data_IF_538605164815
#
_entry.id   IF_538605164815
#
_cell.length_a   1.000
_cell.length_b   1.000
_cell.length_c   1.000
_cell.angle_alpha   90.00
_cell.angle_beta   90.00
_cell.angle_gamma   90.00
#
_symmetry.space_group_name_H-M   'P 1'
#
loop_
_entity.id
_entity.type
_entity.pdbx_description
1 polymer ?
#
# COMPACT_ATOMS: atom_id res chain seq x y z
N UNK A 1 -23.30 17.70 -14.04
CA UNK A 1 -23.15 16.68 -12.76
C UNK A 1 -22.56 15.38 -13.44
N UNK A 2 -21.34 15.11 -13.80
CA UNK A 2 -21.30 14.24 -14.44
C UNK A 2 -21.17 12.59 -13.91
N UNK A 3 -22.20 11.54 -14.20
CA UNK A 3 -22.12 10.38 -13.36
C UNK A 3 -20.80 9.36 -13.83
N UNK A 4 -20.45 9.02 -11.93
CA UNK A 4 -19.08 8.35 -12.66
C UNK A 4 -19.64 6.94 -13.18
N UNK A 5 -19.04 6.30 -14.28
CA UNK A 5 -19.13 5.79 -14.78
C UNK A 5 -17.75 5.03 -14.45
N UNK A 6 -18.43 3.98 -13.42
CA UNK A 6 -17.58 2.61 -13.38
C UNK A 6 -16.91 1.73 -14.16
N UNK A 7 -15.87 1.70 -14.74
CA UNK A 7 -15.12 1.50 -15.62
C UNK A 7 -14.90 0.21 -15.09
N UNK A 8 -15.68 -0.76 -15.38
CA UNK A 8 -15.56 -2.52 -15.04
C UNK A 8 -14.41 -3.22 -16.55
N UNK A 9 -13.00 -2.77 -16.58
CA UNK A 9 -12.42 -3.20 -16.85
C UNK A 9 -11.66 -4.39 -16.53
N UNK A 10 -12.22 -5.47 -17.42
CA UNK A 10 -11.57 -7.02 -16.98
C UNK A 10 -11.09 -7.45 -15.92
N UNK A 11 -11.72 -7.96 -15.16
CA UNK A 11 -11.31 -8.73 -14.03
C UNK A 11 -9.72 -9.90 -14.31
N UNK A 12 -8.78 -9.43 -14.08
CA UNK A 12 -7.73 -10.28 -14.23
C UNK A 12 -8.06 -11.54 -12.67
N UNK A 13 -7.85 -13.10 -13.10
CA UNK A 13 -8.33 -13.80 -12.18
C UNK A 13 -7.02 -13.27 -10.66
N UNK A 14 -7.89 -12.61 -10.04
CA UNK A 14 -7.31 -12.10 -8.92
C UNK A 14 -7.85 -12.97 -7.65
N UNK A 15 -6.89 -13.87 -6.99
CA UNK A 15 -6.74 -14.74 -6.12
C UNK A 15 -7.06 -13.97 -4.80
N UNK A 16 -6.93 -12.68 -4.48
CA UNK A 16 -7.32 -11.85 -3.56
C UNK A 16 -8.45 -12.13 -2.79
N UNK A 17 -9.68 -12.11 -3.86
CA UNK A 17 -11.40 -12.48 -3.68
C UNK A 17 -11.75 -13.61 -2.85
N UNK A 18 -10.56 -14.56 -2.55
CA UNK A 18 -10.65 -15.95 -1.74
C UNK A 18 -10.63 -15.69 -0.64
N UNK A 19 -9.91 -14.85 -0.03
CA UNK A 19 -9.37 -14.56 1.32
C UNK A 19 -9.66 -13.02 1.90
N UNK A 20 -10.41 -11.89 0.46
CA UNK A 20 -10.98 -10.87 1.52
C UNK A 20 -11.77 -10.21 2.21
N UNK A 21 -12.39 -11.32 2.77
CA UNK A 21 -13.14 -11.45 4.30
C UNK A 21 -12.77 -11.71 5.43
N UNK A 22 -11.63 -12.32 5.10
CA UNK A 22 -10.67 -12.96 6.16
C UNK A 22 -9.48 -12.37 6.69
N UNK A 23 -8.93 -11.52 5.41
CA UNK A 23 -7.77 -11.20 5.89
C UNK A 23 -7.59 -10.06 6.67
N UNK A 24 -7.80 -9.14 7.22
CA UNK A 24 -7.61 -8.90 8.24
C UNK A 24 -7.71 -9.13 9.61
N UNK A 25 -8.43 -10.01 10.06
CA UNK A 25 -8.25 -10.93 10.94
C UNK A 25 -7.25 -11.83 11.07
N UNK A 26 -6.83 -12.22 9.44
CA UNK A 26 -5.28 -13.47 9.64
C UNK A 26 -4.24 -12.42 9.54
N UNK A 27 -4.22 -11.32 9.16
CA UNK A 27 -3.00 -10.28 9.53
C UNK A 27 -2.81 -10.16 10.71
N UNK A 28 -4.33 -9.13 11.62
CA UNK A 28 -4.09 -9.04 12.68
C UNK A 28 -3.62 -10.42 14.06
N UNK A 29 -3.84 -11.43 13.43
CA UNK A 29 -3.59 -12.76 14.11
C UNK A 29 -2.06 -13.04 13.96
N UNK A 30 -1.10 -12.62 12.83
CA UNK A 30 0.07 -12.98 12.96
C UNK A 30 0.99 -11.73 13.64
N UNK A 31 0.37 -10.27 12.89
CA UNK A 31 1.21 -8.95 13.37
C UNK A 31 0.69 -8.53 14.77
N UNK A 32 -0.59 -8.37 15.05
CA UNK A 32 -1.01 -8.13 15.95
C UNK A 32 -1.40 -6.72 15.43
N UNK A 33 -0.84 -5.64 16.47
CA UNK A 33 -1.14 -4.69 15.99
C UNK A 33 -0.09 -3.55 15.31
N UNK A 34 0.72 -4.42 14.77
CA UNK A 34 2.49 -4.16 14.18
C UNK A 34 2.05 -3.08 12.74
N UNK A 35 1.05 -4.08 12.05
CA UNK A 35 0.69 -3.76 10.62
C UNK A 35 -0.11 -2.21 10.93
N UNK A 36 -1.01 -2.29 11.49
CA UNK A 36 -1.40 -0.93 12.32
C UNK A 36 -1.31 0.07 12.49
N UNK A 37 -0.37 -0.24 13.26
CA UNK A 37 0.59 0.93 13.83
C UNK A 37 1.45 1.51 12.77
N UNK A 38 2.40 0.69 11.91
CA UNK A 38 3.45 1.07 10.82
C UNK A 38 2.54 2.08 9.87
N UNK A 39 1.08 1.90 9.78
CA UNK A 39 0.62 3.02 8.46
C UNK A 39 -0.08 3.87 9.42
N UNK A 40 -0.87 3.66 10.45
CA UNK A 40 -1.50 4.91 11.68
C UNK A 40 -0.40 6.06 11.53
N UNK A 41 0.66 5.53 12.17
CA UNK A 41 1.80 6.55 12.29
C UNK A 41 2.10 7.43 11.34
N UNK A 42 1.81 6.89 9.90
CA UNK A 42 2.32 8.27 9.09
C UNK A 42 1.53 9.05 8.92
N UNK A 43 0.14 8.78 9.19
CA UNK A 43 -1.26 9.83 8.66
C UNK A 43 -0.79 11.15 9.21
N UNK A 44 -0.15 11.14 10.41
CA UNK A 44 0.21 12.80 10.56
C UNK A 44 1.18 13.38 9.88
N UNK A 45 1.74 13.27 9.08
CA UNK A 45 2.30 13.41 7.46
C UNK A 45 1.64 13.82 6.40
N UNK A 46 -0.02 13.37 6.56
CA UNK A 46 -0.95 14.02 5.76
C UNK A 46 -1.11 15.28 5.63
N UNK A 47 -1.21 16.32 4.28
CA UNK A 47 -1.59 16.95 4.45
C UNK A 47 -3.50 17.98 4.64
N UNK A 48 -3.65 18.56 5.27
CA UNK A 48 -4.73 18.96 5.89
C UNK A 48 -6.01 18.83 4.03
N UNK A 49 -5.21 19.18 3.69
CA UNK A 49 -6.10 19.35 2.22
C UNK A 49 -4.77 18.73 0.76
N UNK A 50 -5.28 17.95 0.08
CA UNK A 50 -4.93 17.47 -1.18
C UNK A 50 -5.48 16.04 -1.50
N UNK A 51 -4.08 15.62 -3.14
CA UNK A 51 -4.33 14.61 -3.56
C UNK A 51 -3.60 13.32 -2.74
N UNK A 52 -4.23 12.35 -2.72
CA UNK A 52 -3.62 10.70 -2.13
C UNK A 52 -4.06 10.12 -3.10
N UNK A 53 -2.99 9.27 -3.21
CA UNK A 53 -2.95 7.74 -3.97
C UNK A 53 -2.71 6.87 -3.23
N UNK A 54 -3.87 5.70 -2.83
CA UNK A 54 -3.29 4.66 -2.18
C UNK A 54 -3.83 3.37 -3.30
N UNK A 55 -2.70 2.40 -2.97
CA UNK A 55 -2.71 1.56 -3.88
C UNK A 55 -2.23 0.35 -3.32
N UNK A 56 -3.03 -1.03 -3.31
CA UNK A 56 -3.18 -1.94 -2.65
C UNK A 56 -3.73 -1.77 -0.85
N UNK A 57 -4.76 -1.15 -0.96
CA UNK A 57 -5.35 -0.81 0.65
C UNK A 57 -6.03 -1.39 1.08
N UNK A 58 -6.59 -3.06 0.33
CA UNK A 58 -6.88 -3.59 0.81
C UNK A 58 -8.80 -3.53 1.29
N UNK A 59 -9.28 -3.79 2.42
CA UNK A 59 -10.54 -4.06 2.74
C UNK A 59 -10.23 -2.59 3.44
N UNK A 60 -9.93 -1.51 3.50
CA UNK A 60 -10.46 -0.22 2.91
C UNK A 60 -9.82 0.33 4.61
N UNK A 61 -9.72 -0.59 5.42
CA UNK A 61 -9.19 0.18 7.38
C UNK A 61 -8.94 1.22 7.06
N UNK A 62 -7.46 1.53 6.41
CA UNK A 62 -7.21 2.57 6.34
C UNK A 62 -7.66 3.98 6.30
N UNK A 63 -8.66 4.08 5.27
CA UNK A 63 -9.61 5.16 5.28
C UNK A 63 -10.63 5.57 6.31
N UNK A 64 -10.81 4.74 6.84
CA UNK A 64 -11.30 4.93 8.63
C UNK A 64 -10.06 5.77 9.24
N UNK A 65 -9.06 5.26 9.26
CA UNK A 65 -8.15 5.74 10.07
C UNK A 65 -7.88 6.97 9.70
N UNK A 66 -7.84 7.22 8.29
CA UNK A 66 -7.33 8.96 7.51
C UNK A 66 -8.08 9.33 8.18
N UNK A 67 -9.64 8.88 7.87
CA UNK A 67 -10.47 10.13 8.09
C UNK A 67 -10.94 10.59 9.98
N UNK A 68 -9.62 9.90 10.40
CA UNK A 68 -10.13 10.24 12.49
C UNK A 68 -9.24 11.31 12.31
N UNK A 69 -7.98 11.23 11.66
CA UNK A 69 -6.97 12.56 11.67
C UNK A 69 -7.18 13.92 10.36
N UNK A 70 -7.95 13.41 9.66
CA UNK A 70 -8.51 14.21 8.36
C UNK A 70 -10.04 14.00 8.35
N UNK A 71 -11.04 14.70 8.57
CA UNK A 71 -12.23 14.24 8.49
C UNK A 71 -12.69 14.48 7.33
N UNK A 72 -12.39 15.61 6.47
CA UNK A 72 -12.59 15.74 5.67
C UNK A 72 -11.39 17.11 4.72
N UNK A 73 -11.80 17.07 3.27
CA UNK A 73 -10.64 17.75 2.75
C UNK A 73 -9.36 17.10 1.53
N UNK A 74 -9.37 15.80 1.87
CA UNK A 74 -8.76 14.71 0.17
C UNK A 74 -9.27 14.35 -0.15
N UNK A 75 -8.49 14.15 -1.32
CA UNK A 75 -9.15 13.71 -2.61
C UNK A 75 -8.26 12.57 -2.74
N UNK A 76 -9.35 11.67 -2.72
CA UNK A 76 -8.42 9.71 -1.90
C UNK A 76 -8.77 9.26 -3.35
N UNK A 77 -7.64 8.56 -4.53
CA UNK A 77 -8.02 7.62 -5.11
C UNK A 77 -7.51 6.70 -4.78
N UNK A 78 -8.40 5.31 -4.70
CA UNK A 78 -8.20 4.10 -4.28
C UNK A 78 -8.17 2.91 -5.42
N UNK A 79 -6.57 2.29 -5.81
CA UNK A 79 -6.71 1.70 -6.26
C UNK A 79 -6.33 0.27 -6.01
N UNK A 80 -7.07 -0.83 -6.62
CA UNK A 80 -7.20 -2.40 -5.50
C UNK A 80 -7.38 -2.77 -6.56
N UNK A 81 -6.73 -4.26 -6.72
CA UNK A 81 -6.88 -4.96 -8.04
C UNK A 81 -7.88 -5.94 -7.47
N UNK A 82 -8.58 -6.51 -5.99
CA UNK A 82 -9.38 -7.27 -5.60
C UNK A 82 -11.05 -6.39 -5.38
N UNK A 83 -11.68 -7.25 -6.55
CA UNK A 83 -13.14 -6.45 -6.74
C UNK A 83 -13.82 -6.85 -5.21
N UNK A 84 -13.78 -7.70 -4.32
CA UNK A 84 -14.03 -7.67 -2.91
C UNK A 84 -13.61 -7.42 -2.06
N UNK A 85 -12.67 -6.72 -2.48
CA UNK A 85 -12.11 -5.77 -1.50
C UNK A 85 -12.43 -4.48 -1.62
N UNK A 86 -12.30 -3.70 -3.15
CA UNK A 86 -12.96 -2.62 -3.25
C UNK A 86 -14.51 -2.67 -2.56
N UNK A 87 -15.24 -3.60 -2.82
CA UNK A 87 -16.48 -3.66 -1.96
C UNK A 87 -17.07 -3.70 -0.84
N UNK A 88 -15.76 -4.01 0.15
CA UNK A 88 -15.45 -3.75 1.58
C UNK A 88 -14.98 -2.44 2.16
N UNK A 89 -13.97 -1.94 1.19
CA UNK A 89 -13.61 -0.24 0.92
C UNK A 89 -14.49 0.21 0.83
N UNK A 90 -15.27 0.39 -0.10
CA UNK A 90 -16.42 1.36 -0.11
C UNK A 90 -17.73 1.62 1.00
N UNK A 91 -17.66 0.59 1.69
CA UNK A 91 -18.49 0.54 2.81
C UNK A 91 -17.64 1.24 4.17
N UNK A 92 -16.39 1.58 4.32
CA UNK A 92 -16.22 2.24 5.49
C UNK A 92 -16.36 3.56 5.47
N UNK A 93 -16.40 3.85 6.59
CA UNK A 93 -16.77 5.45 7.35
C UNK A 93 -15.55 6.31 7.05
N UNK A 94 -15.30 6.84 5.68
CA UNK A 94 -14.19 8.42 5.47
C UNK A 94 -14.43 9.71 5.36
N UNK A 95 -15.58 9.89 6.27
CA UNK A 95 -16.27 11.17 6.60
C UNK A 95 -16.43 11.93 5.38
N UNK A 96 -16.09 13.13 5.48
CA UNK A 96 -16.12 14.01 4.15
C UNK A 96 -15.08 14.08 3.33
N UNK A 97 -14.27 13.10 3.12
CA UNK A 97 -12.96 13.10 2.33
C UNK A 97 -13.90 12.48 1.11
N UNK A 98 -13.32 12.83 -0.12
CA UNK A 98 -13.97 12.43 -1.34
C UNK A 98 -13.00 10.97 -1.87
N UNK A 99 -13.46 9.61 -2.15
CA UNK A 99 -12.92 8.86 -2.81
C UNK A 99 -13.60 7.95 -3.93
N UNK A 100 -12.55 7.87 -5.00
CA UNK A 100 -13.01 7.16 -5.50
C UNK A 100 -12.49 5.96 -6.24
N UNK A 101 -12.95 4.70 -6.29
CA UNK A 101 -12.10 3.51 -6.27
C UNK A 101 -12.38 3.01 -7.37
N UNK A 102 -11.18 2.58 -7.55
CA UNK A 102 -10.76 1.95 -9.22
C UNK A 102 -10.21 0.30 -8.63
N UNK A 103 -11.03 -0.70 -9.84
CA UNK A 103 -10.74 -1.74 -9.74
C UNK A 103 -10.11 -2.08 -10.83
N UNK A 104 -8.55 -2.28 -10.60
CA UNK A 104 -7.82 -2.73 -11.54
C UNK A 104 -6.27 -2.98 -10.55
N UNK A 105 -5.37 -3.46 -11.50
CA UNK A 105 -4.10 -4.17 -11.43
C UNK A 105 -3.33 -2.10 -11.82
N UNK A 106 -2.47 -2.23 -10.37
CA UNK A 106 -1.53 -0.95 -10.39
C UNK A 106 -1.22 -0.41 -11.83
N UNK A 107 -0.49 -1.40 -12.74
CA UNK A 107 -0.26 -1.00 -13.84
C UNK A 107 -1.01 -0.67 -15.11
N UNK A 108 -1.99 -1.01 -14.97
CA UNK A 108 -3.40 -0.78 -16.19
C UNK A 108 -3.59 0.33 -15.56
N UNK A 109 -3.30 1.09 -14.40
CA UNK A 109 -3.97 2.55 -13.68
C UNK A 109 -3.41 3.62 -14.85
N UNK A 110 -4.37 4.25 -15.33
CA UNK A 110 -3.61 5.50 -16.02
C UNK A 110 -4.50 6.83 -15.47
N UNK A 111 -3.60 7.63 -15.20
CA UNK A 111 -3.96 9.03 -14.82
C UNK A 111 -3.19 10.77 -15.08
N UNK A 112 -4.03 11.49 -15.30
CA UNK A 112 -3.09 12.99 -15.65
C UNK A 112 -2.44 13.15 -14.31
N UNK A 113 -3.26 13.14 -13.48
CA UNK A 113 -3.54 13.55 -12.05
C UNK A 113 -2.37 13.17 -11.40
N UNK A 114 -1.66 14.22 -10.47
CA UNK A 114 -0.38 13.87 -10.10
C UNK A 114 -0.78 14.46 -8.46
N UNK A 115 -0.33 13.45 -7.86
CA UNK A 115 -0.70 13.44 -5.90
C UNK A 115 0.20 14.23 -5.16
N UNK A 116 -0.14 14.36 -3.92
CA UNK A 116 0.85 15.12 -2.79
C UNK A 116 1.12 14.11 -2.39
N UNK A 117 0.61 12.88 -2.17
CA UNK A 117 0.98 12.13 -1.35
C UNK A 117 0.35 10.47 -1.52
N UNK A 118 1.78 9.54 -1.91
CA UNK A 118 0.91 7.84 -2.53
C UNK A 118 1.32 7.02 -1.02
N UNK A 119 0.64 5.87 -0.95
CA UNK A 119 0.39 5.10 -0.03
C UNK A 119 0.64 3.95 -0.70
N UNK A 120 1.81 3.06 0.10
CA UNK A 120 2.20 1.50 -0.52
C UNK A 120 2.50 0.90 0.52
N UNK A 121 1.28 0.15 1.15
CA UNK A 121 1.41 -0.76 2.71
C UNK A 121 1.40 -1.86 1.60
N UNK A 122 2.29 -2.58 1.98
CA UNK A 122 2.09 -3.91 1.62
C UNK A 122 2.57 -4.46 0.30
N UNK A 123 3.09 -3.32 -0.45
CA UNK A 123 2.51 -3.47 -1.89
C UNK A 123 3.74 -4.44 -2.92
N UNK A 124 4.93 -3.93 -2.48
CA UNK A 124 6.04 -4.13 -3.15
C UNK A 124 6.29 -5.87 -2.90
N UNK A 125 6.18 -5.75 -1.84
CA UNK A 125 6.56 -7.26 -0.97
C UNK A 125 5.83 -8.67 -1.79
N UNK A 126 4.84 -7.94 -2.31
CA UNK A 126 3.51 -9.10 -3.73
C UNK A 126 4.70 -9.57 -4.94
N UNK A 127 5.50 -8.61 -5.15
CA UNK A 127 5.94 -8.43 -6.79
C UNK A 127 7.45 -8.75 -6.95
N UNK A 128 7.76 -9.33 -7.85
CA UNK A 128 8.83 -10.18 -8.28
C UNK A 128 9.67 -8.63 -8.55
N UNK A 129 11.17 -8.72 -8.39
CA UNK A 129 11.77 -7.63 -8.46
C UNK A 129 11.61 -6.37 -9.55
N UNK A 130 11.89 -7.40 -10.65
CA UNK A 130 11.50 -6.49 -12.45
C UNK A 130 9.66 -5.89 -12.07
N UNK A 131 9.07 -6.48 -11.57
CA UNK A 131 7.46 -5.86 -11.17
C UNK A 131 7.45 -4.77 -10.28
N UNK A 132 8.49 -4.93 -9.34
CA UNK A 132 8.63 -3.72 -8.09
C UNK A 132 8.88 -2.51 -9.15
N UNK A 133 10.11 -2.65 -9.56
CA UNK A 133 11.21 -1.85 -10.45
C UNK A 133 10.33 -0.88 -11.28
N UNK A 134 9.20 -1.63 -12.08
CA UNK A 134 8.04 -0.78 -13.12
C UNK A 134 7.22 -0.28 -12.69
N UNK A 135 6.77 -0.92 -11.49
CA UNK A 135 5.22 -0.34 -10.55
C UNK A 135 6.23 0.90 -9.94
N UNK A 136 7.34 1.06 -9.47
CA UNK A 136 7.91 2.49 -8.79
C UNK A 136 7.85 3.35 -9.67
N UNK A 137 8.87 3.08 -10.91
CA UNK A 137 8.90 3.96 -12.08
C UNK A 137 7.47 4.72 -12.89
N UNK A 138 6.15 3.85 -13.04
CA UNK A 138 5.01 3.95 -12.87
C UNK A 138 4.88 5.13 -11.59
N UNK A 139 4.97 5.18 -10.50
CA UNK A 139 3.73 5.66 -9.34
C UNK A 139 5.18 6.97 -9.04
N UNK A 140 6.40 6.92 -9.56
CA UNK A 140 7.16 8.14 -8.99
C UNK A 140 6.48 9.55 -10.18
N UNK A 141 6.30 9.15 -11.57
CA UNK A 141 5.96 9.95 -12.20
C UNK A 141 4.07 10.30 -11.73
N UNK A 142 3.85 10.22 -11.25
CA UNK A 142 2.13 10.03 -10.34
C UNK A 142 2.52 11.25 -9.06
N UNK A 143 3.67 10.90 -8.59
CA UNK A 143 4.16 12.09 -7.50
C UNK A 143 4.51 13.59 -7.79
N UNK A 144 4.06 14.24 -7.35
CA UNK A 144 4.63 15.77 -7.47
C UNK A 144 6.17 16.09 -6.69
N UNK A 145 6.57 17.01 -7.03
CA UNK A 145 7.66 17.14 -6.35
C UNK A 145 7.50 17.83 -5.30
N UNK A 146 8.35 17.56 -4.14
CA UNK A 146 8.26 18.05 -2.74
C UNK A 146 6.83 16.60 -2.44
N UNK A 147 6.06 15.63 -2.98
CA UNK A 147 5.27 14.84 -2.71
C UNK A 147 6.10 13.88 -1.68
N UNK A 148 4.89 13.20 -1.07
CA UNK A 148 5.29 12.15 0.30
C UNK A 148 4.91 10.77 -0.29
N UNK A 149 5.89 9.79 -0.01
CA UNK A 149 5.46 8.44 -0.01
C UNK A 149 5.63 7.80 0.83
N UNK A 150 4.92 7.50 1.44
CA UNK A 150 4.34 6.21 2.64
C UNK A 150 4.34 4.56 1.95
N UNK A 151 5.84 4.58 2.66
CA UNK A 151 5.75 2.92 2.05
C UNK A 151 6.00 2.08 3.22
N UNK A 152 4.80 1.27 3.73
CA UNK A 152 5.26 0.04 4.86
C UNK A 152 5.37 -1.25 4.42
N UNK A 153 6.26 -1.79 4.31
CA UNK A 153 6.69 -3.06 3.98
C UNK A 153 7.63 -4.19 4.83
N UNK A 154 7.76 -5.38 4.70
CA UNK A 154 8.24 -6.12 4.60
C UNK A 154 9.85 -6.65 4.95
N UNK A 155 10.54 -6.22 6.01
CA UNK A 155 12.33 -6.24 5.89
C UNK A 155 12.77 -7.22 6.34
N UNK A 156 14.05 -7.77 5.68
CA UNK A 156 14.75 -8.84 6.41
C UNK A 156 15.90 -8.26 7.16
N UNK A 157 16.38 -6.45 6.38
CA UNK A 157 17.31 -6.65 6.87
C UNK A 157 17.61 -6.12 8.71
N UNK A 158 19.14 -6.17 9.20
CA UNK A 158 19.96 -6.57 10.19
C UNK A 158 19.42 -7.94 10.93
N UNK A 159 19.32 -8.86 10.22
CA UNK A 159 18.81 -10.40 10.26
C UNK A 159 20.39 -11.21 11.19
N UNK A 160 21.34 -10.51 11.74
CA UNK A 160 22.48 -11.06 12.77
C UNK A 160 21.20 -11.88 13.57
N UNK A 161 20.81 -13.44 13.61
CA UNK A 161 20.08 -14.24 14.71
C UNK A 161 18.44 -14.30 14.51
N UNK A 162 18.09 -13.89 13.68
CA UNK A 162 16.17 -13.32 13.21
C UNK A 162 16.19 -14.89 12.48
N UNK A 163 16.15 -16.10 12.51
CA UNK A 163 16.20 -16.85 11.70
C UNK A 163 14.53 -17.18 11.57
N UNK A 164 13.92 -16.52 12.66
CA UNK A 164 12.64 -16.72 12.74
C UNK A 164 11.68 -15.89 11.99
N UNK A 165 12.42 -15.08 11.29
CA UNK A 165 11.84 -13.95 10.53
C UNK A 165 12.12 -14.41 9.45
N UNK A 166 12.57 -14.95 8.65
CA UNK A 166 12.82 -16.05 7.47
C UNK A 166 11.73 -16.97 7.32
N UNK A 167 11.94 -17.60 8.44
CA UNK A 167 10.65 -19.04 8.54
C UNK A 167 9.04 -18.46 8.63
N UNK A 168 8.71 -16.77 9.24
CA UNK A 168 7.72 -16.45 8.84
C UNK A 168 7.36 -15.93 7.50
N UNK A 169 8.22 -15.53 7.13
CA UNK A 169 8.31 -14.73 5.57
C UNK A 169 8.33 -16.23 4.92
N UNK A 170 9.00 -17.26 5.14
CA UNK A 170 8.88 -18.48 3.79
C UNK A 170 7.27 -18.97 4.18
N UNK A 171 6.94 -19.26 5.69
CA UNK A 171 5.30 -19.73 5.77
C UNK A 171 4.16 -18.97 5.13
N UNK A 172 4.48 -17.58 4.93
CA UNK A 172 3.63 -16.22 4.56
C UNK A 172 3.15 -16.73 3.10
N UNK A 173 4.62 -16.35 2.32
CA UNK A 173 4.92 -17.02 0.86
C UNK A 173 4.09 -17.90 0.41
N UNK A 174 4.14 -19.47 1.70
CA UNK A 174 4.30 -20.65 1.11
C UNK A 174 2.48 -20.67 0.92
N UNK A 175 1.64 -19.90 2.03
CA UNK A 175 0.37 -19.92 2.31
C UNK A 175 -0.09 -19.00 0.99
N UNK A 176 0.01 -17.46 0.44
CA UNK A 176 0.04 -17.24 -0.44
C UNK A 176 0.29 -17.47 -1.68
N UNK A 177 1.15 -18.39 -2.22
CA UNK A 177 1.69 -19.17 -3.28
C UNK A 177 0.35 -19.81 -3.47
N UNK A 178 0.14 -20.71 -2.37
CA UNK A 178 -0.82 -21.95 -2.39
C UNK A 178 -2.34 -21.44 -3.12
N UNK A 179 -2.32 -19.94 -2.51
CA UNK A 179 -3.52 -19.19 -2.97
C UNK A 179 -3.26 -18.78 -4.28
N UNK A 180 -2.32 -18.58 -4.61
CA UNK A 180 -1.50 -17.76 -6.03
C UNK A 180 -1.69 -16.32 -5.69
N UNK A 181 -1.47 -16.16 -4.87
CA UNK A 181 -2.02 -14.53 -4.73
C UNK A 181 -0.53 -13.77 -5.05
N UNK A 182 0.76 -14.61 -4.36
CA UNK A 182 1.86 -13.32 -4.56
C UNK A 182 2.88 -14.12 -5.31
N UNK A 183 3.39 -13.45 -6.35
CA UNK A 183 4.43 -13.40 -7.16
C UNK A 183 6.07 -13.67 -6.78
N UNK A 184 6.23 -12.54 -5.54
CA UNK A 184 7.72 -12.69 -5.38
C UNK A 184 7.87 -14.04 -4.36
N UNK A 185 9.11 -14.60 -4.79
CA UNK A 185 10.25 -15.20 -4.08
C UNK A 185 10.82 -15.08 -3.41
N UNK A 186 11.41 -13.87 -3.15
CA UNK A 186 12.25 -13.00 -1.96
C UNK A 186 12.05 -11.54 -2.12
N UNK A 187 12.25 -10.79 -0.76
CA UNK A 187 11.88 -8.99 -0.56
C UNK A 187 12.82 -8.67 -1.56
N UNK A 188 12.28 -7.29 -2.30
CA UNK A 188 12.54 -6.59 -2.93
C UNK A 188 13.32 -5.02 -2.21
N UNK A 189 14.57 -5.08 -1.70
CA UNK A 189 14.91 -3.77 -0.76
C UNK A 189 14.65 -2.47 -2.05
N UNK A 190 13.35 -2.16 -1.22
CA UNK A 190 12.91 -0.42 -2.21
C UNK A 190 14.03 0.78 -1.77
N UNK A 191 14.61 0.60 -0.79
CA UNK A 191 15.71 1.84 -0.61
C UNK A 191 16.11 2.30 -1.97
N UNK A 192 17.21 1.53 -2.31
CA UNK A 192 17.85 1.84 -3.91
C UNK A 192 16.97 2.87 -4.81
N UNK A 193 16.25 2.48 -5.22
CA UNK A 193 14.65 2.98 -6.23
C UNK A 193 14.52 4.24 -5.63
N UNK A 194 14.10 4.74 -4.50
CA UNK A 194 13.70 5.84 -4.19
C UNK A 194 15.20 6.60 -3.79
N UNK A 195 15.98 6.08 -3.41
CA UNK A 195 17.64 7.10 -3.83
C UNK A 195 18.61 7.38 -4.78
N UNK A 196 17.91 6.57 -6.02
CA UNK A 196 18.57 6.78 -6.82
C UNK A 196 17.46 8.02 -7.95
N UNK A 197 15.98 7.83 -7.59
CA UNK A 197 15.07 8.71 -8.05
C UNK A 197 15.13 9.95 -6.87
N UNK A 198 16.28 10.05 -6.66
CA UNK A 198 16.56 11.89 -5.74
C UNK A 198 15.20 11.55 -4.52
N UNK A 199 14.90 10.63 -3.86
CA UNK A 199 13.83 10.92 -2.64
C UNK A 199 14.87 10.83 -1.42
N UNK A 200 14.63 11.43 -0.23
CA UNK A 200 15.17 11.72 1.02
C UNK A 200 14.02 10.73 2.25
N UNK A 201 14.75 10.31 3.18
CA UNK A 201 14.03 9.76 4.19
C UNK A 201 13.58 10.74 5.17
N UNK A 202 12.33 10.81 5.44
CA UNK A 202 11.92 12.22 6.32
C UNK A 202 11.76 11.60 7.58
N UNK A 203 11.31 9.96 7.42
CA UNK A 203 11.17 9.33 8.72
C UNK A 203 11.43 7.92 8.48
N UNK A 204 11.87 6.92 9.47
CA UNK A 204 12.24 5.90 9.17
C UNK A 204 11.33 4.78 10.78
N UNK A 205 10.65 3.97 10.32
CA UNK A 205 10.13 3.47 12.00
C UNK A 205 10.59 1.38 11.63
N UNK A 206 10.97 0.83 12.34
CA UNK A 206 10.74 -0.30 12.54
C UNK A 206 9.72 -1.07 13.86
N UNK A 207 8.71 -2.13 13.32
CA UNK A 207 7.93 -2.29 13.84
C UNK A 207 7.96 -3.93 14.24
N UNK A 208 7.09 -5.03 14.92
CA UNK A 208 7.36 -5.70 14.87
C UNK A 208 8.70 -7.12 14.78
N UNK A 209 9.61 -6.39 15.84
CA UNK A 209 10.81 -6.59 16.42
C UNK A 209 11.84 -6.38 14.89
N UNK A 210 11.59 -5.24 13.97
CA UNK A 210 12.61 -5.02 12.65
C UNK A 210 11.70 -5.48 11.51
N UNK A 211 10.83 -6.23 11.41
CA UNK A 211 10.65 -7.40 10.39
C UNK A 211 9.45 -5.98 9.81
N UNK A 212 8.76 -5.46 10.19
CA UNK A 212 7.79 -4.66 9.19
C UNK A 212 8.80 -3.37 9.40
N UNK A 213 9.37 -2.33 8.10
CA UNK A 213 9.27 -1.08 8.07
C UNK A 213 8.44 -0.18 7.61
N UNK A 214 8.03 1.55 8.33
CA UNK A 214 7.41 2.07 7.51
C UNK A 214 8.27 3.13 7.63
N UNK A 215 8.81 3.81 6.10
CA UNK A 215 9.45 4.87 5.96
C UNK A 215 8.12 6.12 4.85
N UNK A 216 8.96 6.95 5.01
CA UNK A 216 8.25 8.12 4.53
C UNK A 216 9.46 9.19 3.36
N UNK A 217 9.32 8.65 2.05
CA UNK A 217 9.88 9.60 1.72
C UNK A 217 9.51 10.77 0.93
N UNK A 218 10.49 12.01 1.12
CA UNK A 218 9.95 12.54 0.41
C UNK A 218 11.25 13.50 -0.78
N UNK A 219 10.33 13.25 -2.11
CA UNK A 219 10.71 13.21 -3.59
C UNK A 219 11.20 14.77 -3.25
N UNK A 220 12.42 14.90 -4.11
CA UNK A 220 13.29 16.57 -3.74
C UNK A 220 13.17 17.31 -5.03
N UNK A 221 12.89 16.37 -6.36
CA UNK A 221 12.67 16.79 -7.98
C UNK A 221 12.02 16.18 -8.61
#
# INVERSE_FOLDING_TARGET
>A
MPDPQYLILNTMNNNYDKIAAYYDTLSRLVFFKSQVNAQVNQLQYLPKDGSVLIVGGGTGWILEEIAKVHPGGLKIVYVEISGKMIALSQKRNYKNNAVTFVNIGIEDFKTDVSFDVILTPFLFDNFAEQRAAKVFELLNTYLKNNGLWFLVDFSLQNNNGNWWKLLLLRSMYGFFKLLRIVEANQLTDMNPYFFNAGYQILELRSYYRGFIKAAIFKKIK
#
